data_IF_481088711321
#
_entry.id   IF_481088711321
#
_cell.length_a   1.000
_cell.length_b   1.000
_cell.length_c   1.000
_cell.angle_alpha   90.00
_cell.angle_beta   90.00
_cell.angle_gamma   90.00
#
_symmetry.space_group_name_H-M   'P 1'
#
loop_
_entity.id
_entity.type
_entity.pdbx_description
1 polymer ?
#
# COMPACT_ATOMS: atom_id res chain seq x y z
N UNK A 1 -0.99 5.01 -12.94
CA UNK A 1 0.24 4.67 -13.31
C UNK A 1 0.63 3.31 -12.81
N UNK A 2 1.42 2.54 -13.78
CA UNK A 2 2.21 1.41 -13.16
C UNK A 2 3.15 0.83 -13.47
N UNK A 3 3.98 0.43 -13.08
CA UNK A 3 5.25 0.17 -13.03
C UNK A 3 6.06 -1.29 -12.33
N UNK A 4 6.61 -2.24 -12.95
CA UNK A 4 7.18 -3.48 -12.06
C UNK A 4 8.76 -3.19 -12.20
N UNK A 5 9.18 -3.47 -11.28
CA UNK A 5 11.10 -3.33 -11.31
C UNK A 5 11.47 -4.46 -10.29
N UNK A 6 12.53 -5.25 -10.49
CA UNK A 6 13.18 -6.00 -10.04
C UNK A 6 13.75 -5.19 -8.60
N UNK A 7 13.50 -5.55 -7.48
CA UNK A 7 13.80 -5.41 -6.29
C UNK A 7 14.13 -6.05 -5.17
N UNK A 8 15.41 -6.24 -4.22
CA UNK A 8 15.50 -6.40 -3.07
C UNK A 8 14.73 -6.12 -2.20
N UNK A 9 14.44 -6.95 -1.12
CA UNK A 9 13.47 -6.33 -0.06
C UNK A 9 14.10 -6.18 1.22
N UNK A 10 15.21 -5.12 1.66
CA UNK A 10 15.63 -5.33 2.23
C UNK A 10 15.57 -5.39 4.00
N UNK A 11 14.71 -4.90 4.18
CA UNK A 11 13.86 -4.37 5.57
C UNK A 11 12.59 -4.33 5.81
N UNK A 12 11.71 -4.52 6.80
CA UNK A 12 10.18 -4.38 7.35
C UNK A 12 10.77 -3.74 8.57
N UNK A 13 10.28 -2.38 9.03
CA UNK A 13 10.65 -2.09 10.40
C UNK A 13 9.38 -1.67 10.73
N UNK A 14 8.17 -2.38 11.58
CA UNK A 14 7.19 -2.15 12.45
C UNK A 14 7.30 -0.95 13.90
N UNK A 15 6.92 0.48 13.82
CA UNK A 15 6.98 1.37 14.60
C UNK A 15 5.65 1.50 15.38
N UNK A 16 5.41 1.84 16.74
CA UNK A 16 3.86 1.82 16.98
C UNK A 16 2.85 2.55 16.39
N UNK A 17 3.27 3.13 15.04
CA UNK A 17 2.04 3.94 14.60
C UNK A 17 1.97 3.95 12.81
N UNK A 18 3.00 3.01 12.75
CA UNK A 18 3.39 2.97 11.19
C UNK A 18 4.38 1.99 10.83
N UNK A 19 4.65 1.87 9.47
CA UNK A 19 5.53 0.60 9.03
C UNK A 19 6.73 0.67 8.16
N UNK A 20 7.42 1.24 7.97
CA UNK A 20 8.81 1.57 7.08
C UNK A 20 9.13 0.14 6.48
N UNK A 21 8.86 0.03 4.78
CA UNK A 21 9.32 -0.89 4.05
C UNK A 21 10.15 -0.79 3.10
N UNK A 22 11.26 -0.95 2.89
CA UNK A 22 13.09 -1.13 2.20
C UNK A 22 12.93 -1.63 1.48
N UNK A 23 13.29 -1.27 -0.14
CA UNK A 23 13.66 -2.46 -1.08
C UNK A 23 15.09 -1.57 -1.72
N UNK A 24 15.73 -2.60 -2.26
CA UNK A 24 16.98 -1.89 -3.02
C UNK A 24 16.84 -2.59 -4.30
N UNK A 25 16.46 -1.20 -5.43
CA UNK A 25 16.51 -1.60 -6.89
C UNK A 25 18.31 -1.09 -7.39
N UNK A 26 18.31 -2.00 -8.33
CA UNK A 26 19.51 -2.07 -8.94
C UNK A 26 19.59 -2.48 -10.61
N UNK A 27 20.37 -1.73 -11.13
CA UNK A 27 20.90 -2.06 -12.61
C UNK A 27 20.12 -1.47 -13.34
N UNK A 28 19.42 -1.36 -14.27
CA UNK A 28 18.02 -0.29 -15.31
C UNK A 28 16.89 -0.16 -14.64
N UNK A 29 16.50 -0.58 -13.39
CA UNK A 29 15.29 -0.41 -12.89
C UNK A 29 15.45 1.28 -12.25
N UNK A 30 16.65 0.88 -11.81
CA UNK A 30 17.21 2.63 -10.90
C UNK A 30 17.15 3.58 -11.73
N UNK A 31 16.86 3.24 -13.08
CA UNK A 31 16.92 4.84 -13.80
C UNK A 31 15.96 5.07 -14.36
N UNK A 32 14.77 4.00 -13.99
CA UNK A 32 13.08 4.24 -14.32
C UNK A 32 13.02 5.85 -13.66
N UNK A 33 12.58 7.02 -14.88
CA UNK A 33 12.08 8.27 -14.41
C UNK A 33 10.82 7.88 -13.51
N UNK A 34 10.05 7.16 -13.92
CA UNK A 34 8.53 6.44 -13.07
C UNK A 34 8.84 6.58 -11.14
N UNK A 35 10.13 5.94 -11.15
CA UNK A 35 10.01 5.81 -9.86
C UNK A 35 10.42 7.56 -9.39
N UNK A 36 10.68 8.19 -9.61
CA UNK A 36 10.93 9.68 -9.70
C UNK A 36 10.31 10.08 -9.32
N UNK A 37 9.22 10.01 -10.11
CA UNK A 37 7.39 10.81 -10.66
C UNK A 37 6.90 10.22 -8.75
N UNK A 38 6.51 8.69 -8.60
CA UNK A 38 5.72 8.59 -8.05
C UNK A 38 6.75 8.61 -6.29
N UNK A 39 7.83 9.14 -6.23
CA UNK A 39 8.31 9.80 -4.64
C UNK A 39 7.67 11.00 -4.31
N UNK A 40 7.29 10.73 -3.10
CA UNK A 40 6.16 11.41 -2.30
C UNK A 40 4.59 11.59 -2.93
N UNK A 41 4.31 10.54 -3.44
CA UNK A 41 3.07 10.10 -3.35
C UNK A 41 2.53 8.78 -2.96
N UNK A 42 1.33 8.21 -2.95
CA UNK A 42 1.02 7.31 -2.21
C UNK A 42 0.45 6.39 -3.37
N UNK A 43 1.17 4.81 -3.45
CA UNK A 43 1.09 3.86 -4.29
C UNK A 43 0.56 2.79 -3.70
N UNK A 44 0.01 1.49 -4.39
CA UNK A 44 -0.31 0.30 -4.23
C UNK A 44 1.26 -0.82 -4.37
N UNK A 45 1.33 -1.43 -3.50
CA UNK A 45 2.77 -2.05 -4.14
C UNK A 45 2.31 -3.92 -3.88
N UNK A 46 2.59 -4.40 -4.71
CA UNK A 46 2.27 -6.02 -5.18
C UNK A 46 3.40 -6.58 -5.61
N UNK A 47 3.50 -7.90 -4.83
CA UNK A 47 5.13 -8.39 -4.75
C UNK A 47 4.08 -9.29 -6.42
N UNK A 48 4.70 -10.07 -6.89
CA UNK A 48 4.80 -10.87 -7.85
C UNK A 48 4.68 -12.50 -6.75
N UNK A 49 3.59 -13.06 -7.35
CA UNK A 49 3.54 -14.66 -6.37
C UNK A 49 2.73 -14.04 -5.14
N UNK A 50 2.32 -12.92 -4.75
CA UNK A 50 1.73 -12.31 -3.59
C UNK A 50 0.25 -12.45 -4.32
N UNK A 51 -0.73 -12.39 -3.17
CA UNK A 51 -2.32 -12.07 -4.10
C UNK A 51 -2.53 -11.23 -3.48
N UNK A 52 -1.66 -10.01 -2.61
CA UNK A 52 -1.56 -8.91 -1.69
C UNK A 52 -1.38 -7.79 -2.10
N UNK A 53 -2.20 -6.94 -2.17
CA UNK A 53 -1.81 -5.35 -2.29
C UNK A 53 -1.54 -4.87 -0.87
N UNK A 54 -0.87 -3.91 -0.65
CA UNK A 54 0.02 -3.13 0.16
C UNK A 54 -0.02 -1.47 -0.10
N UNK A 55 -1.01 -0.90 0.47
CA UNK A 55 -1.10 0.46 0.55
C UNK A 55 0.15 0.92 1.03
N UNK A 56 0.98 2.12 0.10
CA UNK A 56 2.04 2.27 1.20
C UNK A 56 2.14 4.00 0.74
N UNK A 57 2.70 5.24 1.42
CA UNK A 57 3.76 6.35 0.85
C UNK A 57 4.69 5.73 0.35
N UNK A 58 5.11 6.23 -0.50
CA UNK A 58 6.36 6.74 -1.18
C UNK A 58 6.98 7.80 -0.85
N UNK A 59 7.91 7.69 0.41
CA UNK A 59 8.71 8.79 1.17
C UNK A 59 9.42 9.12 0.76
N UNK A 60 10.53 8.56 0.21
CA UNK A 60 12.02 9.07 -0.57
C UNK A 60 12.65 7.77 -1.61
N UNK A 61 13.32 8.43 -2.41
CA UNK A 61 14.11 7.40 -3.11
C UNK A 61 15.21 7.92 -2.91
N UNK A 62 16.92 7.38 -2.41
CA UNK A 62 17.99 7.68 -1.89
C UNK A 62 19.03 7.19 -3.18
N UNK A 63 19.48 7.34 -4.11
CA UNK A 63 20.96 6.48 -5.14
C UNK A 63 21.81 6.60 -4.17
N UNK A 64 22.29 5.20 -3.96
CA UNK A 64 23.52 4.96 -3.74
C UNK A 64 24.53 4.25 -4.50
N UNK A 65 26.14 4.30 -4.35
CA UNK A 65 26.85 4.43 -5.19
C UNK A 65 26.28 3.14 -6.14
N UNK A 66 26.43 1.26 -5.24
CA UNK A 66 25.61 0.80 -5.90
C UNK A 66 24.35 0.18 -6.11
N UNK A 67 23.41 0.86 -5.95
CA UNK A 67 22.02 0.38 -5.64
C UNK A 67 20.88 1.87 -5.49
N UNK A 68 20.10 2.03 -5.91
CA UNK A 68 18.49 2.85 -5.15
C UNK A 68 17.76 2.05 -4.17
N UNK A 69 17.62 3.04 -3.25
CA UNK A 69 17.36 2.58 -1.80
C UNK A 69 16.06 3.39 -1.86
N UNK A 70 14.34 2.71 -1.95
CA UNK A 70 13.00 3.31 -1.78
C UNK A 70 12.44 2.84 -0.64
N UNK A 71 12.05 4.22 -0.14
CA UNK A 71 11.41 3.57 1.21
C UNK A 71 9.71 3.82 1.40
N UNK A 72 9.39 3.13 1.60
CA UNK A 72 7.50 3.42 1.53
C UNK A 72 7.25 2.89 3.42
N UNK A 73 6.06 3.95 3.66
CA UNK A 73 5.91 4.25 4.56
C UNK A 73 4.09 3.76 4.95
N UNK A 74 3.99 2.26 5.24
CA UNK A 74 2.51 1.95 5.65
C UNK A 74 1.82 2.34 7.05
N UNK A 75 1.13 2.54 6.75
CA UNK A 75 -0.22 2.70 8.15
C UNK A 75 -0.26 1.48 8.72
N UNK A 76 -0.13 1.48 9.83
CA UNK A 76 -0.22 0.43 10.95
C UNK A 76 -1.77 -0.19 10.80
N UNK A 77 -2.26 0.36 10.57
CA UNK A 77 -3.79 -0.03 10.14
C UNK A 77 -4.07 -0.47 9.55
N UNK A 78 -2.93 -0.68 8.57
CA UNK A 78 -3.38 -1.78 7.06
C UNK A 78 -3.57 -3.42 7.26
N UNK A 79 -4.51 -4.31 6.94
CA UNK A 79 -4.83 -4.95 6.99
C UNK A 79 -3.57 -5.91 7.67
N UNK A 80 -3.44 -6.79 8.73
CA UNK A 80 -2.23 -7.42 9.61
C UNK A 80 -1.79 -8.25 8.34
N UNK A 81 -2.73 -9.32 7.79
CA UNK A 81 -2.20 -10.78 6.98
C UNK A 81 -1.70 -10.02 5.75
N UNK A 82 -1.76 -8.63 4.96
CA UNK A 82 -1.78 -8.11 3.76
C UNK A 82 0.22 -8.03 4.37
N UNK A 83 0.07 -7.27 5.35
CA UNK A 83 1.46 -6.45 5.47
C UNK A 83 2.41 -7.71 6.11
N UNK A 84 1.70 -9.44 6.87
CA UNK A 84 2.61 -10.20 7.37
C UNK A 84 3.28 -10.77 5.61
N UNK A 85 2.29 -10.96 4.70
CA UNK A 85 2.97 -12.05 3.23
C UNK A 85 3.90 -11.20 2.80
N UNK A 86 3.96 -9.78 2.98
CA UNK A 86 4.94 -9.03 2.72
C UNK A 86 6.07 -9.36 3.25
N UNK A 87 6.08 -9.16 4.82
CA UNK A 87 7.22 -9.51 5.99
C UNK A 87 8.21 -10.85 5.13
N UNK A 88 7.13 -11.73 4.96
CA UNK A 88 7.53 -13.04 4.41
C UNK A 88 8.58 -13.06 3.43
N UNK A 89 8.44 -12.31 2.60
CA UNK A 89 9.45 -12.09 0.99
C UNK A 89 10.46 -11.20 1.64
N UNK A 90 10.33 -10.67 2.97
CA UNK A 90 11.79 -9.63 3.31
C UNK A 90 12.88 -10.70 3.45
N UNK A 91 13.84 -9.75 3.11
CA UNK A 91 15.77 -10.00 2.47
C UNK A 91 15.73 -11.26 1.38
N UNK A 92 14.18 -11.66 0.49
CA UNK A 92 14.43 -11.71 -0.75
C UNK A 92 14.62 -10.58 -1.86
N UNK A 93 14.83 -11.30 -3.24
CA UNK A 93 14.78 -10.82 -4.34
C UNK A 93 13.13 -10.95 -4.99
N UNK A 94 12.87 -9.87 -5.45
CA UNK A 94 11.57 -9.89 -5.27
C UNK A 94 11.05 -9.33 -6.80
N UNK A 95 9.88 -9.55 -7.37
CA UNK A 95 9.58 -8.35 -8.71
C UNK A 95 8.15 -7.78 -7.76
N UNK A 96 8.88 -6.13 -7.72
CA UNK A 96 7.42 -5.47 -7.17
C UNK A 96 6.65 -4.75 -8.02
N UNK A 97 5.65 -4.42 -8.05
CA UNK A 97 4.77 -3.61 -9.05
C UNK A 97 4.98 -2.47 -8.35
N UNK A 98 4.56 -1.54 -8.32
CA UNK A 98 4.45 -0.40 -7.92
C UNK A 98 3.06 0.63 -9.05
N UNK A 99 1.98 0.79 -8.50
CA UNK A 99 1.02 1.48 -9.11
C UNK A 99 0.48 2.56 -8.03
N UNK A 100 0.30 3.73 -8.58
CA UNK A 100 0.13 5.12 -8.10
C UNK A 100 -1.45 4.89 -7.74
N UNK A 101 -1.54 4.86 -6.39
CA UNK A 101 -3.14 5.32 -6.25
C UNK A 101 -3.53 6.61 -6.46
N UNK A 102 -5.34 6.36 -6.49
CA UNK A 102 -5.70 7.70 -6.85
C UNK A 102 -6.25 8.28 -5.45
N UNK A 103 -5.00 8.35 -4.69
CA UNK A 103 -5.42 9.22 -3.76
C UNK A 103 -4.88 9.80 -2.70
N UNK A 104 -4.29 11.52 -2.11
CA UNK A 104 -3.21 12.23 -1.81
C UNK A 104 -2.28 11.81 -0.35
N UNK A 105 -1.59 12.26 -0.08
CA UNK A 105 -0.67 11.86 0.74
C UNK A 105 -1.40 11.91 2.25
N UNK A 106 -2.27 13.55 1.84
CA UNK A 106 -2.82 13.92 3.08
C UNK A 106 -3.99 12.82 3.47
N UNK A 107 -4.77 12.55 2.62
CA UNK A 107 -5.33 11.58 2.26
C UNK A 107 -5.39 10.36 3.17
N UNK A 108 -3.85 10.11 2.77
CA UNK A 108 -3.55 8.75 3.29
C UNK A 108 -3.10 8.66 4.61
N UNK A 109 -2.81 9.78 5.44
CA UNK A 109 -2.42 10.42 6.65
C UNK A 109 -3.98 10.62 7.42
N UNK A 110 -4.72 10.87 6.81
CA UNK A 110 -6.26 11.47 7.69
C UNK A 110 -7.35 10.19 7.61
N UNK A 111 -6.76 8.97 6.42
CA UNK A 111 -8.05 8.05 6.33
C UNK A 111 -7.61 7.12 7.69
N UNK A 112 -8.13 7.36 8.89
CA UNK A 112 -8.24 6.16 9.56
C UNK A 112 -10.04 5.82 9.77
N UNK A 113 -10.54 6.58 9.00
CA UNK A 113 -12.16 6.32 8.93
C UNK A 113 -12.72 6.06 7.58
N UNK A 114 -12.40 5.33 7.06
CA UNK A 114 -13.39 4.41 5.76
C UNK A 114 -13.49 3.14 6.30
N UNK A 115 -14.22 2.83 7.62
CA UNK A 115 -14.99 1.36 7.98
C UNK A 115 -16.50 2.25 8.16
N UNK A 116 -17.19 2.90 7.32
CA UNK A 116 -18.36 3.13 7.20
C UNK A 116 -18.75 3.46 6.26
N UNK A 117 -19.21 2.75 5.67
CA UNK A 117 -20.64 2.18 4.81
C UNK A 117 -21.16 1.36 6.16
N UNK A 118 -21.66 2.38 7.35
CA UNK A 118 -23.23 2.21 7.29
C UNK A 118 -23.59 2.35 6.20
N UNK A 119 -24.20 0.91 6.12
CA UNK A 119 -25.63 0.52 5.09
C UNK A 119 -26.56 1.31 6.04
N UNK A 120 -27.00 2.81 5.29
CA UNK A 120 -28.34 3.57 6.29
C UNK A 120 -29.16 2.33 5.58
N UNK A 121 -29.53 1.26 6.29
CA UNK A 121 -31.18 1.29 5.85
C UNK A 121 -31.91 2.04 6.51
N UNK A 122 -32.58 2.58 5.78
CA UNK A 122 -34.28 3.43 6.04
C UNK A 122 -34.62 3.15 7.02
N UNK A 123 -35.16 3.67 8.04
CA UNK A 123 -35.62 2.84 9.72
C UNK A 123 -37.62 2.65 9.09
N UNK A 124 -37.69 3.64 8.01
CA UNK A 124 -39.07 4.14 7.75
C UNK A 124 -39.50 3.00 6.62
N UNK A 125 -38.90 2.23 5.95
CA UNK A 125 -39.37 1.13 5.53
C UNK A 125 -39.48 -0.80 6.09
N UNK A 126 -39.86 -0.78 7.24
CA UNK A 126 -40.08 -1.63 8.10
C UNK A 126 -41.09 -2.19 8.70
N UNK A 127 -42.10 -1.31 8.67
CA UNK A 127 -43.34 -1.35 9.05
C UNK A 127 -44.70 -0.77 8.65
N UNK A 128 -44.36 -1.12 7.08
CA UNK A 128 -45.65 -1.14 5.84
C UNK A 128 -46.09 -2.73 5.36
N UNK A 129 -45.37 -3.26 5.90
CA UNK A 129 -45.97 -4.71 5.20
C UNK A 129 -45.81 -5.77 6.38
N UNK A 130 -46.90 -5.38 7.57
CA UNK A 130 -47.42 -5.96 8.39
C UNK A 130 -48.96 -5.25 8.27
N UNK A 131 -49.30 -4.61 7.85
CA UNK A 131 -50.73 -4.50 7.78
C UNK A 131 -51.69 -5.12 6.76
N UNK A 132 -51.10 -6.01 5.75
CA UNK A 132 -52.11 -6.88 4.77
C UNK A 132 -51.54 -8.18 4.81
N UNK A 133 -52.05 -9.08 6.11
CA UNK A 133 -52.02 -10.27 6.25
C UNK A 133 -52.71 -10.74 7.21
N UNK A 134 -54.59 -10.52 7.45
CA UNK A 134 -55.13 -11.07 7.86
C UNK A 134 -55.39 -11.09 9.36
#
# INVERSE_FOLDING_TARGET
MKIQIKAQFNKQTKDSKKELVQFFVTGDDEKRPELNAMTREVVILSIEGLDVELKAAFNKSSKDAKKTIIDFEVKGDSSAAQTFEFYKKAGSSVVLTIAAAQMSMDEFRQGGMDDEEEEERDPDQAEAEFEELE
#
